data_IF_403303918752
#
_entry.id   IF_403303918752
#
_cell.length_a   1.000
_cell.length_b   1.000
_cell.length_c   1.000
_cell.angle_alpha   90.00
_cell.angle_beta   90.00
_cell.angle_gamma   90.00
#
_symmetry.space_group_name_H-M   'P 1'
#
loop_
_entity.id
_entity.type
_entity.pdbx_description
1 polymer ?
#
# COMPACT_ATOMS: atom_id res chain seq x y z
N UNK A 1 53.41 -14.66 17.40
CA UNK A 1 52.53 -14.77 17.21
C UNK A 1 51.58 -15.02 16.76
N UNK A 2 50.59 -15.42 16.58
CA UNK A 2 49.64 -15.85 16.99
C UNK A 2 48.43 -14.70 16.57
N UNK A 3 48.28 -13.75 16.96
CA UNK A 3 47.73 -12.87 17.14
C UNK A 3 46.64 -12.40 15.94
N UNK A 4 46.92 -12.77 14.73
CA UNK A 4 46.68 -12.38 14.04
C UNK A 4 44.99 -12.76 13.76
N UNK A 5 45.24 -13.99 13.65
CA UNK A 5 44.14 -14.57 13.44
C UNK A 5 42.02 -14.06 14.10
N UNK A 6 42.27 -12.96 14.54
CA UNK A 6 41.26 -12.49 14.93
C UNK A 6 39.91 -11.75 14.31
N UNK A 7 40.81 -11.57 13.21
CA UNK A 7 40.42 -10.29 12.81
C UNK A 7 39.08 -10.94 11.40
N UNK A 8 39.00 -12.36 11.56
CA UNK A 8 38.09 -12.56 10.57
C UNK A 8 36.70 -13.16 11.00
N UNK A 9 36.60 -12.92 11.96
CA UNK A 9 35.56 -13.45 12.21
C UNK A 9 34.35 -12.21 12.23
N UNK A 10 34.83 -10.95 11.85
CA UNK A 10 33.79 -10.13 11.68
C UNK A 10 32.90 -10.52 10.49
N UNK A 11 32.80 -10.65 9.67
CA UNK A 11 32.57 -10.35 8.18
C UNK A 11 31.21 -11.26 8.08
N UNK A 12 30.47 -11.76 8.62
CA UNK A 12 29.17 -12.80 8.12
C UNK A 12 28.24 -12.30 8.79
N UNK A 13 28.00 -10.80 9.66
CA UNK A 13 27.11 -10.58 10.11
C UNK A 13 26.15 -10.19 9.58
N UNK A 14 27.01 -9.35 8.25
CA UNK A 14 25.83 -8.36 7.90
C UNK A 14 24.61 -8.90 6.98
N UNK A 15 24.80 -10.02 5.92
CA UNK A 15 23.85 -10.50 5.50
C UNK A 15 22.59 -10.61 5.48
N UNK A 16 22.07 -11.12 7.06
CA UNK A 16 21.16 -11.39 7.52
C UNK A 16 20.06 -10.12 7.41
N UNK A 17 20.30 -9.09 8.00
CA UNK A 17 19.35 -7.85 7.86
C UNK A 17 18.50 -7.75 6.12
N UNK A 18 19.61 -8.29 5.17
CA UNK A 18 18.79 -8.10 4.27
C UNK A 18 17.48 -8.68 4.09
N UNK A 19 17.29 -9.65 4.24
CA UNK A 19 16.19 -10.98 4.11
C UNK A 19 14.52 -10.09 4.67
N UNK A 20 14.93 -9.55 5.60
CA UNK A 20 13.44 -8.93 6.05
C UNK A 20 12.61 -7.95 4.86
N UNK A 21 13.61 -6.74 4.21
CA UNK A 21 13.20 -6.26 3.32
C UNK A 21 12.45 -6.55 2.47
N UNK A 22 12.37 -7.69 1.87
CA UNK A 22 12.22 -8.06 0.55
C UNK A 22 10.64 -7.99 0.68
N UNK A 23 9.86 -7.80 1.55
CA UNK A 23 8.31 -7.69 1.57
C UNK A 23 7.66 -5.90 2.10
N UNK A 24 8.72 -5.30 1.69
CA UNK A 24 8.42 -4.03 2.63
C UNK A 24 7.63 -3.29 1.02
N UNK A 25 6.62 -2.43 1.88
CA UNK A 25 5.80 -1.72 1.06
C UNK A 25 5.76 0.02 0.97
N UNK A 26 6.90 0.59 0.77
CA UNK A 26 7.68 2.14 0.97
C UNK A 26 6.91 3.36 0.64
N UNK A 27 5.68 2.87 -0.21
CA UNK A 27 4.27 3.88 -0.86
C UNK A 27 3.23 3.53 0.33
N UNK A 28 3.41 2.61 0.49
CA UNK A 28 2.32 2.15 1.38
C UNK A 28 2.14 2.64 2.67
N UNK A 29 3.39 2.73 3.28
CA UNK A 29 3.77 2.67 4.87
C UNK A 29 3.73 4.25 5.08
N UNK A 30 4.17 4.77 3.77
CA UNK A 30 3.87 6.78 3.87
C UNK A 30 2.86 6.55 4.23
N UNK A 31 1.73 6.37 3.01
CA UNK A 31 0.01 6.52 3.51
C UNK A 31 -0.09 6.34 4.46
N UNK A 32 0.36 5.05 5.30
CA UNK A 32 -0.09 4.70 6.53
C UNK A 32 0.04 5.31 7.39
N UNK A 33 1.03 6.26 7.46
CA UNK A 33 1.65 7.34 8.46
C UNK A 33 0.99 8.68 8.43
N UNK A 34 0.57 8.87 7.29
CA UNK A 34 -0.20 10.12 7.17
C UNK A 34 -1.21 10.24 8.05
N UNK A 35 -1.79 11.69 8.60
CA UNK A 35 -2.94 11.98 8.71
C UNK A 35 -4.34 11.29 7.62
N UNK A 36 -5.44 11.48 8.35
CA UNK A 36 -6.53 11.02 7.38
C UNK A 36 -6.66 12.07 6.16
N UNK A 37 -6.34 13.62 6.62
CA UNK A 37 -6.47 14.39 4.98
C UNK A 37 -5.69 14.23 3.76
N UNK A 38 -4.11 13.94 4.71
CA UNK A 38 -3.34 13.49 3.55
C UNK A 38 -3.38 12.21 3.07
N UNK A 39 -4.08 11.12 3.77
CA UNK A 39 -3.87 10.07 2.99
C UNK A 39 -4.70 10.40 2.25
N UNK A 40 -6.33 10.48 2.86
CA UNK A 40 -7.32 10.97 1.28
C UNK A 40 -6.77 11.50 0.10
N UNK A 41 -6.02 13.02 0.35
CA UNK A 41 -5.31 13.70 -0.69
C UNK A 41 -4.64 12.53 -1.34
N UNK A 42 -3.52 11.74 -1.20
CA UNK A 42 -2.58 10.99 -1.62
C UNK A 42 -3.30 9.33 -2.39
N UNK A 43 -4.38 9.13 -2.12
CA UNK A 43 -5.07 8.58 -2.52
C UNK A 43 -5.71 8.76 -3.62
N UNK A 44 -6.51 10.28 -3.42
CA UNK A 44 -7.15 10.80 -4.44
C UNK A 44 -6.00 11.33 -5.76
N UNK A 45 -4.99 11.58 -5.65
CA UNK A 45 -3.90 11.54 -6.43
C UNK A 45 -4.04 10.32 -7.47
N UNK A 46 -4.03 9.24 -6.66
CA UNK A 46 -3.88 7.61 -7.46
C UNK A 46 -4.81 7.60 -8.29
N UNK A 47 -6.29 7.62 -7.78
CA UNK A 47 -7.41 7.99 -8.46
C UNK A 47 -7.41 8.64 -9.76
N UNK A 48 -7.04 9.89 -9.54
CA UNK A 48 -6.70 10.94 -10.67
C UNK A 48 -5.52 10.21 -11.56
N UNK A 49 -4.46 9.97 -11.41
CA UNK A 49 -3.00 9.23 -11.73
C UNK A 49 -3.96 8.19 -12.77
N UNK A 50 -4.96 7.50 -12.44
CA UNK A 50 -5.78 6.44 -13.10
C UNK A 50 -6.85 6.65 -14.21
N UNK A 51 -6.55 8.09 -14.15
CA UNK A 51 -7.90 8.63 -15.73
C UNK A 51 -9.11 9.12 -15.10
N UNK A 52 -9.58 8.66 -13.38
CA UNK A 52 -10.75 8.65 -12.71
C UNK A 52 -10.92 10.16 -12.15
N UNK A 53 -11.76 10.85 -12.77
CA UNK A 53 -12.48 12.18 -12.16
C UNK A 53 -12.98 11.52 -10.79
N UNK A 54 -12.24 12.24 -10.04
CA UNK A 54 -12.97 12.40 -8.49
C UNK A 54 -12.32 13.32 -7.81
N UNK A 55 -13.64 14.61 -7.48
CA UNK A 55 -12.79 15.80 -6.72
C UNK A 55 -12.42 15.45 -5.40
N UNK A 56 -12.69 14.36 -4.96
CA UNK A 56 -11.95 14.29 -3.72
C UNK A 56 -12.40 12.97 -2.70
N UNK A 57 -11.46 12.33 -1.94
CA UNK A 57 -12.17 11.19 -0.98
C UNK A 57 -12.52 11.34 0.03
N UNK A 58 -13.64 10.45 0.37
CA UNK A 58 -14.57 11.23 1.59
C UNK A 58 -13.88 10.06 2.68
N UNK A 59 -13.66 9.05 2.49
CA UNK A 59 -12.88 7.71 2.73
C UNK A 59 -11.85 7.01 2.78
N UNK A 60 -10.98 6.62 2.94
CA UNK A 60 -10.27 5.83 2.78
C UNK A 60 -9.59 4.76 4.17
N UNK A 61 -9.54 2.93 3.47
CA UNK A 61 -9.52 2.43 4.74
C UNK A 61 -8.58 1.61 4.18
N UNK A 62 -7.56 1.15 4.95
CA UNK A 62 -6.73 -0.15 4.89
C UNK A 62 -7.17 -1.53 4.96
N UNK A 63 -7.29 -2.26 3.67
CA UNK A 63 -7.39 -3.68 3.85
C UNK A 63 -7.00 -4.75 3.62
N UNK A 64 -5.58 -4.53 4.02
CA UNK A 64 -5.13 -5.72 3.86
C UNK A 64 -3.61 -5.29 2.86
N UNK A 65 -2.89 -6.30 2.79
CA UNK A 65 -1.94 -6.64 2.12
C UNK A 65 -1.72 -8.68 1.57
N UNK A 66 -1.39 -8.59 0.17
CA UNK A 66 -1.44 -9.86 -0.22
C UNK A 66 0.23 -10.44 -0.05
N UNK A 67 0.40 -11.50 -0.34
CA UNK A 67 1.45 -12.31 -0.20
C UNK A 67 2.44 -12.05 -0.64
N UNK A 68 2.36 -10.79 -1.90
CA UNK A 68 3.52 -10.21 -2.03
C UNK A 68 4.10 -8.82 -1.92
N UNK A 69 3.36 -8.25 -0.80
CA UNK A 69 3.62 -7.31 -0.24
C UNK A 69 2.23 -5.43 -0.48
N UNK A 70 2.01 -6.26 -1.60
CA UNK A 70 0.68 -5.18 -2.30
C UNK A 70 -0.15 -5.12 -1.15
N UNK A 71 -0.46 -3.80 -1.32
CA UNK A 71 -1.63 -2.72 0.08
C UNK A 71 -2.79 -2.97 -0.61
N UNK A 72 -3.71 -2.74 -0.07
CA UNK A 72 -4.98 -2.78 -0.80
C UNK A 72 -5.94 -1.88 -0.06
N UNK A 73 -6.41 -0.49 -0.69
CA UNK A 73 -7.23 0.07 0.52
C UNK A 73 -8.25 0.66 -0.81
N UNK A 74 -8.96 0.67 0.42
CA UNK A 74 -10.75 1.38 -0.44
C UNK A 74 -10.90 2.69 -0.02
N UNK A 75 -10.75 3.44 -1.04
CA UNK A 75 -11.47 4.92 -0.99
C UNK A 75 -12.91 5.18 -2.02
N UNK A 76 -13.48 5.56 -1.29
CA UNK A 76 -14.74 6.05 -1.48
C UNK A 76 -14.55 7.80 -2.11
N UNK A 77 -14.66 8.10 -3.41
CA UNK A 77 -15.23 9.16 -3.60
C UNK A 77 -16.08 10.20 -3.22
N UNK A 78 -16.43 11.68 -2.96
CA UNK A 78 -17.08 12.28 -2.26
C UNK A 78 -18.69 12.15 -3.35
N UNK A 79 -18.47 12.01 -4.58
CA UNK A 79 -19.98 11.36 -5.23
C UNK A 79 -20.46 10.35 -4.93
N UNK A 80 -19.76 9.33 -4.50
CA UNK A 80 -20.16 8.22 -3.28
C UNK A 80 -19.49 6.74 -3.99
N UNK A 81 -18.90 7.02 -5.67
CA UNK A 81 -18.47 6.11 -5.94
C UNK A 81 -17.20 5.57 -5.27
N UNK A 82 -17.16 4.01 -4.89
CA UNK A 82 -15.99 3.25 -4.07
C UNK A 82 -14.71 2.57 -5.06
N UNK A 83 -13.67 2.69 -4.42
CA UNK A 83 -12.35 2.02 -5.57
C UNK A 83 -11.70 1.30 -4.89
N UNK A 84 -11.26 0.70 -5.42
CA UNK A 84 -9.91 -0.56 -5.12
C UNK A 84 -8.65 -0.01 -5.19
N UNK A 85 -7.85 0.61 -4.78
CA UNK A 85 -6.22 1.37 -4.72
C UNK A 85 -5.69 -0.06 -4.63
N UNK A 86 -4.65 -0.52 -5.07
CA UNK A 86 -3.87 -1.68 -4.98
C UNK A 86 -2.15 -0.87 -5.01
N UNK A 87 -1.48 -0.75 -3.94
CA UNK A 87 -0.35 -0.06 -4.07
C UNK A 87 0.73 -1.08 -4.19
N UNK A 88 1.40 -1.31 -4.97
CA UNK A 88 2.83 -2.60 -5.40
C UNK A 88 3.85 -2.39 -4.24
N UNK A 89 4.46 -3.47 -3.71
CA UNK A 89 5.59 -2.99 -3.48
C UNK A 89 7.16 -3.14 -3.82
N UNK A 90 6.70 -2.35 -4.76
CA UNK A 90 7.77 -1.33 -5.81
C UNK A 90 8.74 -0.33 -5.19
N UNK A 91 9.32 0.23 -5.70
CA UNK A 91 10.50 1.07 -5.09
C UNK A 91 9.89 2.71 -6.18
N UNK A 92 8.77 2.37 -6.88
CA UNK A 92 8.05 3.37 -7.47
C UNK A 92 6.56 3.47 -6.64
N UNK A 93 6.77 2.72 -6.13
CA UNK A 93 4.87 2.80 -5.74
C UNK A 93 3.92 2.51 -6.73
N UNK A 94 3.96 1.83 -7.66
CA UNK A 94 2.71 2.03 -8.54
C UNK A 94 1.35 1.36 -8.01
N UNK A 95 0.64 2.02 -8.48
CA UNK A 95 -0.93 1.94 -7.98
C UNK A 95 -1.68 1.49 -9.10
N UNK A 96 -2.43 0.76 -8.49
CA UNK A 96 -3.67 0.31 -9.87
C UNK A 96 -5.09 0.84 -8.92
N UNK A 97 -5.71 1.35 -10.07
CA UNK A 97 -7.11 1.61 -9.19
C UNK A 97 -8.86 0.88 -10.30
N UNK A 98 -9.06 0.07 -9.90
CA UNK A 98 -10.20 -0.36 -9.83
C UNK A 98 -11.58 0.13 -9.47
N UNK A 99 -13.17 0.76 -10.47
CA UNK A 99 -14.21 0.49 -9.58
C UNK A 99 -14.47 -0.18 -9.28
N UNK A 100 -15.07 0.06 -8.15
CA UNK A 100 -16.20 -1.38 -7.33
C UNK A 100 -17.81 -0.98 -7.42
N UNK A 101 -17.84 -1.89 -8.65
CA UNK A 101 -19.12 -1.97 -8.79
C UNK A 101 -20.39 -2.20 -7.78
N UNK A 102 -21.37 -1.37 -7.81
CA UNK A 102 -22.15 -1.55 -6.29
C UNK A 102 -23.43 -2.84 -7.30
N UNK A 103 -23.80 -4.20 -6.32
CA UNK A 103 -24.62 -4.71 -6.41
C UNK A 103 -25.74 -4.46 -5.77
N UNK A 104 -26.77 -5.62 -5.87
CA UNK A 104 -27.47 -5.67 -4.97
C UNK A 104 -27.51 -5.55 -3.99
N UNK A 105 -28.60 -4.73 -2.84
CA UNK A 105 -27.94 -5.15 -1.02
C UNK A 105 -27.02 -4.43 -0.59
N UNK A 106 -26.05 -3.84 -1.74
CA UNK A 106 -25.08 -3.38 -0.78
C UNK A 106 -23.88 -4.10 -1.51
N UNK A 107 -23.74 -4.98 -2.17
CA UNK A 107 -22.85 -5.54 -2.25
C UNK A 107 -22.03 -5.03 -3.28
N UNK A 108 -20.47 -5.10 -3.49
CA UNK A 108 -19.71 -4.37 -4.42
C UNK A 108 -19.18 -5.93 -5.08
N UNK A 109 -18.54 -5.23 -6.05
CA UNK A 109 -17.77 -6.56 -7.19
C UNK A 109 -15.91 -6.79 -6.30
N UNK A 110 -15.89 -5.63 -5.57
CA UNK A 110 -14.19 -5.69 -4.79
C UNK A 110 -14.66 -6.46 -3.41
N UNK A 111 -13.40 -7.16 -3.24
CA UNK A 111 -13.24 -7.79 -2.50
C UNK A 111 -12.69 -7.59 -1.33
N UNK A 112 -13.13 -6.69 0.15
CA UNK A 112 -12.90 -6.24 0.91
C UNK A 112 -12.83 -6.95 2.29
N UNK A 113 -12.35 -6.74 2.88
CA UNK A 113 -12.19 -7.87 4.45
C UNK A 113 -12.98 -6.72 5.53
N UNK A 114 -12.87 -5.56 5.45
CA UNK A 114 -13.86 -4.56 6.27
C UNK A 114 -14.64 -3.67 5.31
N UNK A 115 -15.04 -2.42 6.64
CA UNK A 115 -15.77 -1.82 6.17
C UNK A 115 -15.08 -0.87 5.22
N UNK A 116 -16.08 -0.09 4.52
CA UNK A 116 -15.39 0.70 2.92
C UNK A 116 -16.50 2.06 2.71
#
# INVERSE_FOLDING_TARGET
MGKQLISRLVAGVLIAAVAGVACANPAHLRIAKMTQTKRQAALGEMVSGAGIKCIGIKRAIYQGSDERGAALWSARCVDGRLFAVKIESDANGTARVVRCKSGKRGATSCKFKGKF
#
